data_IF_130847761118
#
_entry.id   IF_130847761118
#
_cell.length_a   1.000
_cell.length_b   1.000
_cell.length_c   1.000
_cell.angle_alpha   90.00
_cell.angle_beta   90.00
_cell.angle_gamma   90.00
#
_symmetry.space_group_name_H-M   'P 1'
#
loop_
_entity.id
_entity.type
_entity.pdbx_description
1 polymer ?
2 polymer ?
3 water ?
#
# COMPACT_ATOMS: atom_id res chain seq x y z
N UNK A 1 12.82 17.02 -6.62
CA UNK A 1 11.94 15.90 -6.93
C UNK A 1 10.75 16.40 -7.72
N UNK A 2 10.10 15.48 -8.42
CA UNK A 2 8.92 15.87 -9.18
C UNK A 2 7.76 14.95 -8.86
N UNK A 3 6.64 15.51 -8.51
CA UNK A 3 5.45 14.78 -8.21
C UNK A 3 4.47 14.96 -9.31
N UNK A 4 4.00 13.90 -9.91
CA UNK A 4 3.07 13.93 -11.03
C UNK A 4 1.65 13.66 -10.54
N UNK A 5 0.75 14.61 -10.76
CA UNK A 5 -0.67 14.43 -10.40
C UNK A 5 -1.58 14.60 -11.62
N UNK A 6 -2.84 14.20 -11.51
CA UNK A 6 -3.80 14.45 -12.59
C UNK A 6 -5.16 14.84 -12.02
N UNK A 7 -5.92 15.61 -12.81
CA UNK A 7 -7.25 16.09 -12.40
C UNK A 7 -8.23 14.95 -12.14
N UNK A 8 -8.93 15.00 -11.02
CA UNK A 8 -9.98 14.04 -10.73
C UNK A 8 -9.50 12.64 -10.45
N UNK A 9 -8.22 12.50 -10.10
CA UNK A 9 -7.73 11.21 -9.61
C UNK A 9 -7.65 11.27 -8.09
N UNK A 10 -8.41 10.39 -7.41
CA UNK A 10 -8.52 10.48 -5.94
C UNK A 10 -7.20 10.24 -5.22
N UNK A 11 -6.34 9.35 -5.74
CA UNK A 11 -5.04 9.10 -5.13
C UNK A 11 -4.18 10.35 -4.98
N UNK A 12 -4.47 11.37 -5.76
CA UNK A 12 -3.70 12.62 -5.65
C UNK A 12 -4.06 13.40 -4.37
N UNK A 13 -5.21 13.09 -3.76
CA UNK A 13 -5.61 13.80 -2.54
C UNK A 13 -4.66 13.63 -1.35
N UNK A 14 -4.36 12.38 -0.95
CA UNK A 14 -3.45 12.31 0.21
C UNK A 14 -2.01 12.78 -0.06
N UNK A 15 -1.50 12.70 -1.17
CA UNK A 15 -0.14 13.10 -1.46
C UNK A 15 0.04 14.60 -1.51
N UNK A 16 -0.93 15.22 -2.07
CA UNK A 16 -0.92 16.64 -2.05
C UNK A 16 -1.02 17.16 -0.63
N UNK A 17 -1.80 16.50 0.18
CA UNK A 17 -1.91 16.90 1.59
C UNK A 17 -0.60 16.66 2.37
N UNK A 18 0.14 15.60 1.98
CA UNK A 18 1.37 15.22 2.67
C UNK A 18 2.60 15.99 2.20
N UNK A 19 2.54 16.56 1.00
CA UNK A 19 3.75 17.14 0.38
C UNK A 19 4.47 18.21 1.21
N UNK A 20 3.71 19.00 1.96
CA UNK A 20 4.28 20.02 2.85
C UNK A 20 5.30 19.52 3.87
N UNK A 21 5.19 18.24 4.23
CA UNK A 21 6.16 17.63 5.16
C UNK A 21 7.61 17.62 4.63
N UNK A 22 7.79 17.78 3.32
CA UNK A 22 9.15 17.81 2.78
C UNK A 22 9.86 19.15 2.99
N UNK A 23 9.14 20.17 3.47
CA UNK A 23 9.70 21.54 3.58
C UNK A 23 10.98 21.62 4.42
N UNK A 24 12.02 22.18 3.83
CA UNK A 24 13.30 22.30 4.50
C UNK A 24 14.20 21.09 4.30
N UNK A 25 13.69 20.06 3.62
CA UNK A 25 14.46 18.83 3.40
C UNK A 25 14.69 18.59 1.90
N UNK A 26 13.67 18.87 1.11
CA UNK A 26 13.78 18.79 -0.34
C UNK A 26 12.65 19.60 -0.96
N UNK A 27 12.79 19.89 -2.25
CA UNK A 27 11.80 20.67 -2.99
C UNK A 27 10.92 19.73 -3.80
N UNK A 28 9.61 19.90 -3.72
CA UNK A 28 8.71 19.06 -4.50
C UNK A 28 8.08 19.87 -5.62
N UNK A 29 8.50 19.59 -6.86
CA UNK A 29 7.86 20.21 -8.01
C UNK A 29 6.59 19.47 -8.37
N UNK A 30 5.50 20.21 -8.60
CA UNK A 30 4.24 19.56 -8.96
C UNK A 30 3.98 19.67 -10.44
N UNK A 31 3.72 18.54 -11.09
CA UNK A 31 3.48 18.52 -12.53
C UNK A 31 2.17 17.81 -12.83
N UNK A 32 1.30 18.50 -13.58
CA UNK A 32 -0.02 17.95 -13.91
C UNK A 32 0.03 17.31 -15.28
N UNK A 33 -0.36 16.05 -15.36
CA UNK A 33 -0.35 15.29 -16.58
C UNK A 33 -1.69 14.64 -16.88
N UNK A 34 -1.85 14.10 -18.09
CA UNK A 34 -3.08 13.42 -18.48
C UNK A 34 -3.23 12.02 -17.91
N UNK A 35 -4.46 11.50 -17.93
CA UNK A 35 -4.90 10.23 -17.34
C UNK A 35 -4.27 9.01 -17.99
N UNK A 36 -4.01 9.11 -19.29
CA UNK A 36 -3.44 8.00 -20.04
C UNK A 36 -1.93 8.17 -20.23
N UNK A 37 -1.39 9.25 -19.66
CA UNK A 37 0.07 9.49 -19.71
C UNK A 37 0.87 8.50 -18.84
N UNK A 38 1.93 7.96 -19.42
CA UNK A 38 2.78 6.99 -18.74
C UNK A 38 4.08 7.66 -18.33
N UNK A 39 4.25 7.93 -17.03
CA UNK A 39 5.48 8.59 -16.58
C UNK A 39 6.58 7.63 -16.07
N UNK A 40 6.18 6.53 -15.45
CA UNK A 40 7.14 5.57 -14.91
C UNK A 40 7.63 4.66 -16.02
N UNK A 41 8.95 4.65 -16.28
CA UNK A 41 9.53 3.89 -17.40
C UNK A 41 9.32 2.39 -17.30
N UNK A 42 9.30 1.83 -16.09
CA UNK A 42 9.12 0.38 -15.95
C UNK A 42 7.66 -0.08 -15.87
N UNK A 43 6.72 0.87 -15.88
CA UNK A 43 5.29 0.50 -15.81
C UNK A 43 4.61 0.58 -17.19
N UNK A 44 3.93 -0.49 -17.58
CA UNK A 44 3.27 -0.55 -18.89
C UNK A 44 2.07 0.37 -18.98
N UNK A 45 1.30 0.43 -17.90
CA UNK A 45 0.03 1.14 -17.92
C UNK A 45 0.15 2.42 -17.10
N UNK A 46 -0.52 3.50 -17.56
CA UNK A 46 -0.45 4.81 -16.89
C UNK A 46 -0.82 4.68 -15.42
N UNK A 47 -0.11 5.43 -14.57
CA UNK A 47 -0.35 5.40 -13.13
C UNK A 47 -0.03 6.78 -12.57
N UNK A 48 -0.93 7.31 -11.78
CA UNK A 48 -0.75 8.62 -11.18
C UNK A 48 -1.49 8.57 -9.85
N UNK A 49 -0.98 9.24 -8.80
CA UNK A 49 0.26 10.03 -8.74
C UNK A 49 1.53 9.19 -8.70
N UNK A 50 2.64 9.80 -9.06
CA UNK A 50 3.97 9.19 -9.10
C UNK A 50 4.98 10.24 -8.64
N UNK A 51 5.90 9.87 -7.92
CA UNK A 51 6.93 10.78 -7.44
C UNK A 51 8.26 10.34 -8.07
N UNK A 52 8.92 11.20 -8.76
CA UNK A 52 10.25 10.96 -9.33
C UNK A 52 11.27 11.55 -8.36
N UNK A 53 11.96 10.70 -7.66
CA UNK A 53 12.92 11.09 -6.64
C UNK A 53 14.23 11.69 -7.16
N UNK A 54 14.96 12.42 -6.34
CA UNK A 54 16.20 13.02 -6.84
C UNK A 54 17.21 11.95 -7.28
N UNK A 55 17.05 10.74 -6.75
CA UNK A 55 17.95 9.63 -7.07
C UNK A 55 17.58 8.99 -8.40
N UNK A 56 16.47 9.45 -8.98
CA UNK A 56 15.99 8.88 -10.22
C UNK A 56 15.05 7.70 -10.10
N UNK A 57 14.95 7.10 -8.91
CA UNK A 57 13.93 6.09 -8.62
C UNK A 57 12.51 6.67 -8.69
N UNK A 58 11.50 5.79 -8.76
CA UNK A 58 10.10 6.23 -8.77
C UNK A 58 9.28 5.59 -7.63
N UNK A 59 8.45 6.40 -6.97
CA UNK A 59 7.42 5.86 -6.07
C UNK A 59 6.10 5.92 -6.81
N UNK A 60 5.39 4.78 -6.89
CA UNK A 60 4.15 4.69 -7.67
C UNK A 60 2.95 4.31 -6.79
N UNK A 61 3.22 4.11 -5.50
CA UNK A 61 2.18 3.82 -4.52
C UNK A 61 1.85 5.09 -3.74
N UNK A 62 0.57 5.46 -3.64
CA UNK A 62 0.22 6.69 -2.92
C UNK A 62 0.63 6.66 -1.46
N UNK A 63 0.40 5.54 -0.79
CA UNK A 63 0.80 5.47 0.61
C UNK A 63 2.32 5.56 0.79
N UNK A 64 3.07 4.97 -0.13
CA UNK A 64 4.53 5.01 -0.03
C UNK A 64 5.04 6.44 -0.25
N UNK A 65 4.38 7.17 -1.14
CA UNK A 65 4.70 8.57 -1.36
C UNK A 65 4.43 9.38 -0.09
N UNK A 66 3.25 9.21 0.52
CA UNK A 66 2.96 9.92 1.77
C UNK A 66 3.95 9.55 2.87
N UNK A 67 4.29 8.27 2.96
CA UNK A 67 5.27 7.83 3.95
C UNK A 67 6.60 8.54 3.75
N UNK A 68 7.04 8.63 2.49
CA UNK A 68 8.32 9.26 2.20
C UNK A 68 8.34 10.73 2.68
N UNK A 69 7.28 11.48 2.38
CA UNK A 69 7.18 12.89 2.82
C UNK A 69 7.26 13.02 4.35
N UNK A 70 6.50 12.20 5.05
CA UNK A 70 6.58 12.12 6.51
C UNK A 70 7.99 11.73 7.04
N UNK A 71 8.59 10.70 6.48
CA UNK A 71 9.97 10.32 6.84
C UNK A 71 10.97 11.48 6.67
N UNK A 72 10.85 12.24 5.59
CA UNK A 72 11.69 13.44 5.41
C UNK A 72 11.53 14.44 6.56
N UNK A 73 10.31 14.56 7.09
CA UNK A 73 10.06 15.50 8.17
C UNK A 73 10.55 14.98 9.54
N UNK A 74 11.07 13.75 9.56
CA UNK A 74 11.55 13.16 10.80
C UNK A 74 10.58 12.20 11.49
N UNK A 75 9.40 12.00 10.92
CA UNK A 75 8.45 11.00 11.43
C UNK A 75 9.12 9.61 11.50
N UNK A 76 8.70 8.79 12.45
CA UNK A 76 9.34 7.49 12.68
C UNK A 76 8.30 6.38 12.55
N UNK A 77 8.59 5.32 11.78
CA UNK A 77 7.63 4.23 11.59
C UNK A 77 7.18 3.59 12.91
N UNK A 78 5.88 3.36 13.06
CA UNK A 78 5.34 2.65 14.22
C UNK A 78 4.33 1.60 13.77
N UNK A 79 4.11 0.57 14.60
CA UNK A 79 3.25 -0.56 14.23
C UNK A 79 1.79 -0.14 13.95
N UNK A 80 1.26 0.78 14.75
CA UNK A 80 -0.10 1.21 14.62
C UNK A 80 -0.34 1.86 13.29
N UNK A 81 0.58 2.70 12.88
CA UNK A 81 0.51 3.36 11.57
C UNK A 81 0.58 2.34 10.42
N UNK A 82 1.54 1.42 10.48
CA UNK A 82 1.59 0.34 9.47
C UNK A 82 0.30 -0.43 9.43
N UNK A 83 -0.25 -0.72 10.60
CA UNK A 83 -1.51 -1.45 10.70
C UNK A 83 -2.63 -0.73 9.96
N UNK A 84 -2.77 0.58 10.20
CA UNK A 84 -3.78 1.40 9.51
C UNK A 84 -3.56 1.47 8.00
N UNK A 85 -2.32 1.66 7.58
CA UNK A 85 -2.04 1.74 6.14
C UNK A 85 -2.30 0.41 5.40
N UNK A 86 -1.98 -0.71 6.05
CA UNK A 86 -2.27 -2.02 5.44
C UNK A 86 -3.78 -2.25 5.35
N UNK A 87 -4.50 -1.84 6.39
CA UNK A 87 -5.95 -1.99 6.39
C UNK A 87 -6.58 -1.11 5.32
N UNK A 88 -6.05 0.11 5.17
CA UNK A 88 -6.54 1.01 4.14
C UNK A 88 -6.37 0.39 2.74
N UNK A 89 -5.21 -0.23 2.51
CA UNK A 89 -4.90 -0.79 1.19
C UNK A 89 -5.74 -2.03 0.87
N UNK A 90 -5.93 -2.89 1.85
CA UNK A 90 -6.44 -4.22 1.58
C UNK A 90 -7.92 -4.37 1.94
N UNK A 91 -8.43 -3.51 2.80
CA UNK A 91 -9.83 -3.65 3.24
C UNK A 91 -10.71 -2.42 2.96
N UNK A 92 -10.24 -1.23 3.27
CA UNK A 92 -10.99 -0.05 2.95
C UNK A 92 -11.08 0.32 1.49
N UNK A 93 -9.97 0.31 0.77
CA UNK A 93 -9.99 0.69 -0.65
C UNK A 93 -10.96 -0.11 -1.50
N UNK A 94 -10.99 -1.44 -1.38
CA UNK A 94 -12.01 -2.10 -2.21
C UNK A 94 -13.45 -1.79 -1.77
N UNK A 95 -13.70 -1.66 -0.47
CA UNK A 95 -15.03 -1.25 0.02
C UNK A 95 -15.41 0.11 -0.52
N UNK A 96 -14.45 1.03 -0.51
CA UNK A 96 -14.64 2.41 -0.97
C UNK A 96 -14.82 2.48 -2.47
N UNK A 97 -13.99 1.72 -3.19
CA UNK A 97 -14.12 1.59 -4.64
C UNK A 97 -15.50 1.10 -5.05
N UNK A 98 -15.99 0.06 -4.37
CA UNK A 98 -17.34 -0.45 -4.67
C UNK A 98 -18.39 0.63 -4.44
N UNK A 99 -18.36 1.26 -3.26
CA UNK A 99 -19.31 2.32 -2.92
C UNK A 99 -19.29 3.47 -3.93
N UNK A 100 -18.08 3.89 -4.30
CA UNK A 100 -17.92 4.96 -5.28
C UNK A 100 -18.40 4.51 -6.66
N UNK A 101 -18.26 3.20 -6.94
CA UNK A 101 -18.79 2.68 -8.20
C UNK A 101 -20.30 2.89 -8.23
N UNK A 102 -20.99 2.35 -7.24
CA UNK A 102 -22.44 2.42 -7.14
C UNK A 102 -22.92 3.87 -7.15
N UNK A 103 -22.19 4.72 -6.46
CA UNK A 103 -22.48 6.13 -6.46
C UNK A 103 -22.16 6.92 -7.69
N UNK A 104 -21.00 6.82 -8.24
CA UNK A 104 -20.74 7.69 -9.35
C UNK A 104 -20.84 7.01 -10.69
N UNK A 105 -20.75 5.71 -10.74
CA UNK A 105 -20.86 5.12 -12.04
C UNK A 105 -22.28 4.65 -12.37
N UNK A 106 -22.94 4.09 -11.40
CA UNK A 106 -24.29 3.53 -11.53
C UNK A 106 -25.36 4.42 -10.87
N UNK A 107 -24.96 5.63 -10.48
CA UNK A 107 -25.89 6.62 -9.96
C UNK A 107 -26.81 6.24 -8.80
N UNK A 108 -26.47 5.21 -8.04
CA UNK A 108 -27.26 4.85 -6.85
C UNK A 108 -27.11 5.87 -5.73
N UNK A 109 -27.91 5.70 -4.67
CA UNK A 109 -27.91 6.59 -3.52
C UNK A 109 -28.23 5.78 -2.26
N UNK A 110 -28.13 6.42 -1.10
CA UNK A 110 -28.52 5.79 0.16
C UNK A 110 -27.77 4.53 0.52
N UNK A 111 -28.48 3.56 1.10
CA UNK A 111 -27.84 2.34 1.59
C UNK A 111 -27.27 1.45 0.49
N UNK A 112 -27.64 1.72 -0.76
CA UNK A 112 -27.04 1.03 -1.91
C UNK A 112 -25.58 1.43 -2.11
N UNK A 113 -25.21 2.55 -1.51
CA UNK A 113 -23.84 3.07 -1.56
C UNK A 113 -23.16 2.80 -0.22
N UNK A 114 -23.85 3.19 0.84
CA UNK A 114 -23.34 3.07 2.21
C UNK A 114 -23.14 1.61 2.65
N UNK A 115 -23.97 0.72 2.12
CA UNK A 115 -23.94 -0.68 2.52
C UNK A 115 -22.56 -1.30 2.42
N UNK A 116 -21.86 -0.99 1.34
CA UNK A 116 -20.55 -1.59 1.10
C UNK A 116 -19.40 -1.02 1.97
N UNK A 117 -19.63 0.08 2.67
CA UNK A 117 -18.58 0.70 3.50
C UNK A 117 -18.92 0.88 4.97
N UNK A 118 -20.16 0.54 5.36
CA UNK A 118 -20.63 0.83 6.71
C UNK A 118 -19.76 0.12 7.73
N UNK A 119 -19.40 -1.11 7.41
CA UNK A 119 -18.52 -1.89 8.26
C UNK A 119 -17.15 -1.21 8.45
N UNK A 120 -16.54 -0.77 7.35
CA UNK A 120 -15.29 -0.03 7.43
C UNK A 120 -15.42 1.28 8.23
N UNK A 121 -16.45 2.07 7.93
CA UNK A 121 -16.66 3.33 8.66
C UNK A 121 -16.85 3.10 10.14
N UNK A 122 -17.61 2.07 10.48
CA UNK A 122 -17.88 1.74 11.86
C UNK A 122 -16.59 1.35 12.59
N UNK A 123 -15.74 0.58 11.92
CA UNK A 123 -14.44 0.21 12.47
C UNK A 123 -13.59 1.46 12.79
N UNK A 124 -13.53 2.40 11.87
CA UNK A 124 -12.80 3.65 12.14
C UNK A 124 -13.43 4.40 13.32
N UNK A 125 -14.75 4.54 13.31
CA UNK A 125 -15.41 5.27 14.39
C UNK A 125 -15.12 4.65 15.75
N UNK A 126 -15.17 3.32 15.81
CA UNK A 126 -14.97 2.63 17.08
C UNK A 126 -13.52 2.69 17.54
N UNK A 127 -12.56 2.69 16.60
CA UNK A 127 -11.16 2.91 16.96
C UNK A 127 -10.95 4.29 17.56
N UNK A 128 -11.45 5.32 16.88
CA UNK A 128 -11.33 6.69 17.39
C UNK A 128 -11.98 6.84 18.79
N UNK A 129 -13.07 6.13 19.01
CA UNK A 129 -13.83 6.26 20.26
C UNK A 129 -13.16 5.59 21.45
N UNK A 130 -12.50 4.47 21.21
CA UNK A 130 -11.88 3.72 22.30
C UNK A 130 -10.53 4.31 22.70
N UNK A 131 -9.92 5.02 21.76
CA UNK A 131 -8.79 5.91 22.05
C UNK A 131 -9.34 7.19 22.67
N UNK A 132 -8.55 7.86 23.49
CA UNK A 132 -8.97 9.17 23.99
C UNK A 132 -8.30 10.32 23.21
N UNK A 133 -7.43 9.97 22.27
CA UNK A 133 -6.77 10.96 21.41
C UNK A 133 -7.67 11.37 20.24
N UNK A 134 -7.49 12.61 19.74
CA UNK A 134 -8.31 13.19 18.68
C UNK A 134 -7.96 12.63 17.29
N UNK A 135 -6.77 12.05 17.14
CA UNK A 135 -6.33 11.55 15.85
C UNK A 135 -5.99 10.07 15.93
N UNK A 136 -5.88 9.43 14.77
CA UNK A 136 -5.81 7.99 14.63
C UNK A 136 -4.82 7.21 15.39
N UNK A 137 -3.65 7.83 15.53
CA UNK A 137 -2.53 7.26 16.27
C UNK A 137 -1.87 8.27 17.20
N UNK A 138 -2.22 9.55 17.05
CA UNK A 138 -1.58 10.59 17.84
C UNK A 138 -2.32 11.89 18.13
N UNK A 139 -1.79 12.61 19.12
CA UNK A 139 -2.31 13.89 19.59
C UNK A 139 -2.48 14.91 18.48
N UNK A 140 -1.64 14.81 17.46
CA UNK A 140 -1.72 15.65 16.27
C UNK A 140 -1.95 14.73 15.07
N UNK A 141 -2.39 15.27 13.93
CA UNK A 141 -2.61 14.42 12.78
C UNK A 141 -1.26 13.89 12.32
N UNK A 142 -1.24 12.67 11.80
CA UNK A 142 -0.02 12.10 11.31
C UNK A 142 -0.29 11.35 9.98
N UNK A 143 0.64 10.47 9.61
CA UNK A 143 0.57 9.76 8.33
C UNK A 143 -0.73 8.96 8.18
N UNK A 144 -1.10 8.20 9.21
CA UNK A 144 -2.31 7.39 9.12
C UNK A 144 -3.54 8.26 8.89
N UNK A 145 -3.61 9.42 9.53
CA UNK A 145 -4.76 10.31 9.34
C UNK A 145 -4.87 10.82 7.92
N UNK A 146 -3.75 11.27 7.35
CA UNK A 146 -3.72 11.82 6.00
C UNK A 146 -4.12 10.76 4.96
N UNK A 147 -3.52 9.58 5.07
CA UNK A 147 -3.84 8.48 4.17
C UNK A 147 -5.32 8.10 4.25
N UNK A 148 -5.84 7.94 5.46
CA UNK A 148 -7.24 7.55 5.60
C UNK A 148 -8.17 8.69 5.17
N UNK A 149 -7.81 9.92 5.52
CA UNK A 149 -8.61 11.07 5.09
C UNK A 149 -8.65 11.16 3.57
N UNK A 150 -7.52 10.88 2.92
CA UNK A 150 -7.41 10.98 1.48
C UNK A 150 -8.26 9.95 0.74
N UNK A 151 -8.31 8.74 1.29
CA UNK A 151 -9.15 7.69 0.73
C UNK A 151 -10.65 7.99 0.92
N UNK A 152 -11.00 8.46 2.12
CA UNK A 152 -12.40 8.65 2.47
C UNK A 152 -13.03 9.90 1.84
N UNK A 153 -12.21 10.91 1.59
CA UNK A 153 -12.73 12.22 1.20
C UNK A 153 -13.71 12.19 0.02
N UNK A 154 -13.40 11.46 -1.06
CA UNK A 154 -14.31 11.50 -2.21
C UNK A 154 -15.73 11.03 -1.89
N UNK A 155 -15.91 10.17 -0.89
CA UNK A 155 -17.26 9.77 -0.48
C UNK A 155 -17.78 10.68 0.64
N UNK A 156 -17.07 10.70 1.76
CA UNK A 156 -17.54 11.39 2.96
C UNK A 156 -17.65 12.90 2.84
N UNK A 157 -17.11 13.51 1.79
CA UNK A 157 -17.32 14.95 1.62
C UNK A 157 -18.82 15.27 1.41
N UNK A 158 -19.61 14.24 1.12
CA UNK A 158 -21.06 14.36 1.07
C UNK A 158 -21.63 13.80 2.37
N UNK A 159 -22.31 14.65 3.16
CA UNK A 159 -22.79 14.28 4.50
C UNK A 159 -23.82 13.15 4.46
N UNK A 160 -24.48 12.96 3.32
CA UNK A 160 -25.40 11.83 3.13
C UNK A 160 -24.71 10.48 3.41
N UNK A 161 -23.39 10.43 3.22
CA UNK A 161 -22.65 9.17 3.37
C UNK A 161 -21.70 9.16 4.57
N UNK A 162 -21.95 10.06 5.51
CA UNK A 162 -21.26 10.04 6.80
C UNK A 162 -22.30 9.95 7.91
N UNK A 163 -22.67 8.74 8.32
CA UNK A 163 -23.72 8.54 9.33
C UNK A 163 -23.44 9.20 10.69
N UNK A 164 -24.37 10.04 11.16
CA UNK A 164 -24.12 10.88 12.34
C UNK A 164 -23.98 10.10 13.64
N UNK A 165 -24.51 8.87 13.68
CA UNK A 165 -24.31 8.01 14.86
C UNK A 165 -22.83 7.66 15.01
N UNK A 166 -22.08 7.74 13.92
CA UNK A 166 -20.63 7.54 13.98
C UNK A 166 -19.94 8.87 14.33
N UNK A 167 -20.20 9.35 15.53
CA UNK A 167 -19.81 10.71 15.93
C UNK A 167 -18.30 10.97 16.00
N UNK A 168 -17.53 9.97 16.41
CA UNK A 168 -16.07 10.14 16.45
C UNK A 168 -15.47 10.31 15.05
N UNK A 169 -15.97 9.56 14.11
CA UNK A 169 -15.57 9.63 12.75
C UNK A 169 -15.91 10.94 12.17
N UNK A 170 -17.10 11.39 12.46
CA UNK A 170 -17.60 12.65 11.94
C UNK A 170 -16.74 13.82 12.42
N UNK A 171 -16.37 13.80 13.71
CA UNK A 171 -15.55 14.87 14.27
C UNK A 171 -14.13 14.87 13.69
N UNK A 172 -13.53 13.69 13.66
CA UNK A 172 -12.20 13.51 13.09
C UNK A 172 -12.20 13.92 11.61
N UNK A 173 -13.16 13.44 10.84
CA UNK A 173 -13.14 13.74 9.41
C UNK A 173 -13.32 15.22 9.15
N UNK A 174 -14.20 15.87 9.90
CA UNK A 174 -14.41 17.30 9.72
C UNK A 174 -13.18 18.13 10.11
N UNK A 175 -12.53 17.74 11.20
CA UNK A 175 -11.29 18.37 11.63
C UNK A 175 -10.18 18.31 10.58
N UNK A 176 -9.95 17.14 10.02
CA UNK A 176 -8.93 17.00 8.99
C UNK A 176 -9.24 17.81 7.76
N UNK A 177 -10.47 17.76 7.31
CA UNK A 177 -10.87 18.46 6.10
C UNK A 177 -10.66 19.96 6.18
N UNK A 178 -10.75 20.51 7.38
CA UNK A 178 -10.57 21.97 7.55
C UNK A 178 -9.09 22.39 7.70
N UNK A 179 -8.18 21.43 7.84
CA UNK A 179 -6.77 21.78 7.88
C UNK A 179 -6.31 22.28 6.51
N UNK A 180 -5.44 23.29 6.50
CA UNK A 180 -5.08 23.94 5.25
C UNK A 180 -4.54 23.03 4.13
N UNK A 181 -3.58 22.13 4.45
CA UNK A 181 -3.10 21.26 3.37
C UNK A 181 -4.20 20.35 2.78
N UNK A 182 -5.17 19.95 3.61
CA UNK A 182 -6.29 19.16 3.13
C UNK A 182 -7.26 19.98 2.27
N UNK A 183 -7.52 21.22 2.70
CA UNK A 183 -8.33 22.14 1.90
C UNK A 183 -7.69 22.41 0.55
N UNK A 184 -6.38 22.67 0.54
CA UNK A 184 -5.67 22.91 -0.72
C UNK A 184 -5.70 21.69 -1.63
N UNK A 185 -5.54 20.49 -1.06
CA UNK A 185 -5.53 19.26 -1.86
C UNK A 185 -6.90 18.99 -2.50
N UNK A 186 -7.96 19.14 -1.72
CA UNK A 186 -9.32 18.95 -2.22
C UNK A 186 -9.65 19.92 -3.35
N UNK A 187 -9.19 21.17 -3.23
CA UNK A 187 -9.42 22.18 -4.26
C UNK A 187 -8.68 21.82 -5.54
N UNK A 188 -7.42 21.42 -5.42
CA UNK A 188 -6.61 21.07 -6.57
C UNK A 188 -7.15 19.84 -7.29
N UNK A 189 -7.63 18.85 -6.54
CA UNK A 189 -8.03 17.59 -7.16
C UNK A 189 -9.45 17.60 -7.72
N UNK A 190 -10.37 18.11 -6.92
CA UNK A 190 -11.76 18.16 -7.24
C UNK A 190 -12.16 19.49 -7.78
N UNK A 191 -11.33 20.48 -7.57
CA UNK A 191 -11.65 21.79 -8.03
C UNK A 191 -12.96 22.22 -7.43
N UNK A 192 -13.99 22.52 -8.13
CA UNK A 192 -15.08 22.85 -7.24
C UNK A 192 -16.19 21.90 -7.31
N UNK A 193 -15.97 20.82 -8.03
CA UNK A 193 -17.00 20.01 -8.58
C UNK A 193 -17.54 18.87 -7.84
N UNK A 194 -17.07 18.70 -6.66
CA UNK A 194 -17.59 17.63 -5.94
C UNK A 194 -17.13 16.44 -6.65
N UNK A 195 -17.82 15.35 -6.31
CA UNK A 195 -17.54 13.95 -6.61
C UNK A 195 -17.64 13.55 -8.07
N UNK A 196 -18.31 14.36 -8.84
CA UNK A 196 -18.52 14.19 -10.23
C UNK A 196 -17.19 14.21 -10.95
N UNK A 197 -16.24 14.92 -10.39
CA UNK A 197 -14.92 15.10 -10.97
C UNK A 197 -14.22 13.77 -11.12
N UNK A 198 -14.57 12.85 -10.29
CA UNK A 198 -13.97 11.60 -10.27
C UNK A 198 -14.50 10.65 -11.33
N UNK A 199 -15.53 11.04 -12.03
CA UNK A 199 -16.25 10.08 -12.81
C UNK A 199 -15.42 9.41 -13.86
N UNK A 200 -14.64 10.14 -14.56
CA UNK A 200 -13.87 9.51 -15.59
C UNK A 200 -12.91 8.47 -15.09
N UNK A 201 -12.28 8.70 -13.99
CA UNK A 201 -11.34 7.74 -13.40
C UNK A 201 -12.09 6.46 -12.98
N UNK A 202 -13.24 6.65 -12.33
CA UNK A 202 -14.00 5.53 -11.79
C UNK A 202 -14.59 4.67 -12.91
N UNK A 203 -14.75 5.21 -14.07
CA UNK A 203 -15.24 4.37 -15.13
C UNK A 203 -14.33 3.25 -15.46
N UNK A 204 -13.03 3.52 -15.48
CA UNK A 204 -12.03 2.55 -15.85
C UNK A 204 -11.78 1.46 -14.88
N UNK A 205 -12.25 1.60 -13.67
CA UNK A 205 -11.96 0.63 -12.67
C UNK A 205 -12.66 -0.72 -12.77
N UNK A 206 -12.10 -1.78 -12.24
CA UNK A 206 -12.80 -3.03 -12.29
C UNK A 206 -14.06 -2.86 -11.54
N UNK A 207 -15.06 -3.60 -11.88
CA UNK A 207 -16.19 -3.74 -11.05
C UNK A 207 -16.00 -4.59 -9.86
N UNK A 208 -16.78 -4.23 -8.84
CA UNK A 208 -16.86 -4.87 -7.55
C UNK A 208 -17.45 -6.30 -7.57
N UNK A 209 -17.71 -6.91 -6.40
CA UNK A 209 -18.26 -8.27 -6.26
C UNK A 209 -19.77 -8.32 -6.10
N UNK A 210 -20.29 -8.67 -4.90
CA UNK A 210 -21.74 -8.56 -4.66
C UNK A 210 -22.25 -7.85 -3.41
N UNK A 211 -23.26 -6.98 -3.57
CA UNK A 211 -24.05 -6.43 -2.45
C UNK A 211 -23.49 -6.74 -1.06
N UNK B 12 -2.18 -18.27 -3.06
CA UNK B 12 -1.08 -17.82 -2.22
C UNK B 12 -0.82 -18.69 -0.99
N UNK B 13 0.36 -18.59 -0.37
CA UNK B 13 0.62 -19.28 0.86
C UNK B 13 -0.28 -18.76 1.93
N UNK B 14 -0.69 -19.56 2.86
CA UNK B 14 -1.43 -19.05 3.97
C UNK B 14 -0.54 -18.13 4.77
N UNK B 15 -1.09 -17.08 5.32
CA UNK B 15 -0.26 -16.08 5.99
C UNK B 15 0.54 -16.67 7.16
N UNK B 16 -0.06 -17.60 7.88
CA UNK B 16 0.62 -18.22 9.03
C UNK B 16 1.80 -19.04 8.57
N UNK B 17 1.66 -19.68 7.41
CA UNK B 17 2.76 -20.45 6.83
C UNK B 17 3.88 -19.50 6.40
N UNK B 18 3.51 -18.38 5.79
CA UNK B 18 4.50 -17.40 5.36
C UNK B 18 5.24 -16.79 6.54
N UNK B 19 4.51 -16.51 7.61
CA UNK B 19 5.10 -15.92 8.80
C UNK B 19 6.02 -16.90 9.54
N UNK B 20 5.71 -18.20 9.51
CA UNK B 20 6.66 -19.19 10.04
C UNK B 20 7.94 -19.19 9.24
N UNK B 21 7.81 -19.11 7.91
CA UNK B 21 8.97 -19.02 7.02
C UNK B 21 9.83 -17.82 7.40
N UNK B 22 9.18 -16.66 7.51
CA UNK B 22 9.88 -15.43 7.83
C UNK B 22 10.57 -15.51 9.19
N UNK B 23 9.90 -16.10 10.16
CA UNK B 23 10.46 -16.17 11.48
C UNK B 23 11.76 -16.89 11.45
N UNK B 24 11.78 -17.99 10.73
CA UNK B 24 12.97 -18.77 10.54
C UNK B 24 14.07 -18.05 9.80
N UNK B 25 13.74 -17.35 8.77
CA UNK B 25 14.69 -16.59 8.04
C UNK B 25 15.32 -15.58 8.90
N UNK B 26 14.54 -14.99 9.78
CA UNK B 26 14.98 -14.02 10.75
C UNK B 26 15.76 -14.56 11.89
N UNK B 27 15.67 -15.84 12.11
CA UNK B 27 16.30 -16.37 13.27
C UNK B 27 15.55 -16.34 14.56
N UNK B 28 14.27 -16.08 14.54
CA UNK B 28 13.45 -16.10 15.73
C UNK B 28 13.18 -17.50 16.22
N UNK B 29 13.17 -17.71 17.51
CA UNK B 29 13.34 -19.01 18.12
C UNK B 29 12.30 -20.01 17.76
N UNK B 30 11.07 -19.57 17.71
CA UNK B 30 10.45 -18.85 18.66
C UNK B 30 9.14 -19.52 18.68
N UNK B 31 8.47 -19.30 17.59
CA UNK B 31 7.22 -19.93 17.32
C UNK B 31 6.25 -18.90 17.82
N UNK B 32 5.54 -18.11 17.02
CA UNK B 32 4.53 -17.22 17.63
C UNK B 32 3.26 -17.92 17.30
N UNK B 33 2.17 -17.59 17.98
CA UNK B 33 0.87 -18.13 17.55
C UNK B 33 0.02 -17.03 16.92
N UNK B 34 -0.34 -17.27 15.67
CA UNK B 34 -1.12 -16.32 14.89
C UNK B 34 -2.56 -16.81 14.77
N UNK B 35 -3.49 -15.97 15.20
CA UNK B 35 -4.88 -16.27 14.94
C UNK B 35 -5.22 -15.72 13.56
N UNK B 36 -6.42 -15.97 13.08
CA UNK B 36 -6.84 -15.43 11.80
C UNK B 36 -8.16 -14.69 11.98
N UNK B 37 -8.30 -13.53 11.32
CA UNK B 37 -9.48 -12.70 11.53
C UNK B 37 -10.19 -12.41 10.21
N UNK B 38 -11.52 -12.38 10.26
CA UNK B 38 -12.30 -12.07 9.07
C UNK B 38 -12.30 -13.16 8.00
N UNK B 39 -13.00 -12.90 6.91
CA UNK B 39 -13.18 -13.89 5.86
C UNK B 39 -11.94 -14.06 4.99
N UNK B 40 -11.02 -13.09 5.05
CA UNK B 40 -9.80 -13.21 4.27
C UNK B 40 -8.68 -13.85 5.10
N UNK B 41 -9.01 -14.25 6.33
CA UNK B 41 -8.06 -14.94 7.20
C UNK B 41 -6.79 -14.10 7.37
N UNK B 42 -6.99 -12.83 7.71
CA UNK B 42 -5.87 -11.92 7.91
C UNK B 42 -5.18 -12.33 9.19
N UNK B 43 -3.84 -12.49 9.14
CA UNK B 43 -3.18 -12.99 10.34
C UNK B 43 -3.22 -11.94 11.47
N UNK B 44 -3.28 -12.44 12.71
CA UNK B 44 -3.31 -11.59 13.88
C UNK B 44 -2.26 -12.05 14.88
N UNK B 45 -1.46 -11.12 15.38
CA UNK B 45 -0.41 -11.46 16.33
C UNK B 45 -0.69 -10.84 17.68
N UNK B 46 -0.79 -11.68 18.70
CA UNK B 46 -0.82 -11.19 20.08
C UNK B 46 0.60 -10.77 20.43
N UNK B 47 0.82 -9.45 20.52
CA UNK B 47 2.16 -8.93 20.77
C UNK B 47 2.60 -9.10 22.22
N UNK B 48 3.91 -9.14 22.42
CA UNK B 48 4.48 -9.02 23.77
C UNK B 48 4.91 -7.57 24.01
N UNK B 49 4.10 -6.78 24.73
CA UNK B 49 2.81 -7.17 25.28
C UNK B 49 2.04 -5.88 25.52
N UNK B 50 0.74 -5.86 25.30
CA UNK B 50 0.02 -6.93 24.62
C UNK B 50 -1.14 -6.54 23.69
N UNK B 51 -1.04 -5.42 22.96
CA UNK B 51 -2.13 -5.23 21.98
C UNK B 51 -1.96 -6.12 20.74
N UNK B 52 -3.04 -6.27 19.97
CA UNK B 52 -3.03 -7.07 18.76
C UNK B 52 -2.34 -6.33 17.62
N UNK B 53 -1.61 -7.05 16.77
CA UNK B 53 -1.16 -6.53 15.48
C UNK B 53 -1.76 -7.35 14.35
N UNK B 54 -2.35 -6.66 13.38
CA UNK B 54 -3.11 -7.30 12.33
C UNK B 54 -2.58 -6.94 10.95
N UNK B 55 -2.38 -7.96 10.13
CA UNK B 55 -2.00 -7.78 8.74
C UNK B 55 -0.63 -8.38 8.47
N UNK B 56 -0.49 -9.02 7.32
CA UNK B 56 0.75 -9.69 6.93
C UNK B 56 2.01 -8.81 6.98
N UNK B 57 2.01 -7.70 6.25
CA UNK B 57 3.21 -6.84 6.21
C UNK B 57 3.42 -6.08 7.51
N UNK B 58 2.33 -5.74 8.18
CA UNK B 58 2.43 -5.17 9.50
C UNK B 58 3.17 -6.06 10.50
N UNK B 59 2.71 -7.31 10.61
CA UNK B 59 3.36 -8.28 11.49
C UNK B 59 4.80 -8.55 11.07
N UNK B 60 5.02 -8.62 9.76
CA UNK B 60 6.37 -8.88 9.23
C UNK B 60 7.39 -7.82 9.67
N UNK B 61 7.00 -6.54 9.58
CA UNK B 61 7.88 -5.46 9.98
C UNK B 61 8.12 -5.50 11.51
N UNK B 62 7.11 -5.91 12.27
CA UNK B 62 7.25 -6.11 13.71
C UNK B 62 8.23 -7.24 14.06
N UNK B 63 8.17 -8.35 13.33
CA UNK B 63 9.11 -9.45 13.57
C UNK B 63 10.55 -9.02 13.25
N UNK B 64 10.71 -8.26 12.18
CA UNK B 64 12.03 -7.77 11.79
C UNK B 64 12.66 -6.94 12.92
N UNK B 65 11.87 -6.07 13.54
CA UNK B 65 12.33 -5.25 14.68
C UNK B 65 12.65 -6.14 15.88
N UNK B 66 11.73 -7.06 16.15
CA UNK B 66 11.88 -8.04 17.23
C UNK B 66 13.20 -8.80 17.12
N UNK B 67 13.59 -9.15 15.89
CA UNK B 67 14.86 -9.85 15.64
C UNK B 67 16.05 -8.90 15.61
N UNK B 68 15.81 -7.61 15.83
CA UNK B 68 16.86 -6.57 15.72
C UNK B 68 17.58 -6.58 14.40
N UNK B 69 16.83 -6.58 13.32
CA UNK B 69 17.41 -6.56 11.97
C UNK B 69 16.67 -5.50 11.18
N UNK B 70 16.51 -4.35 11.80
CA UNK B 70 15.71 -3.28 11.24
C UNK B 70 16.26 -2.74 9.93
N UNK B 71 17.54 -3.01 9.63
CA UNK B 71 18.11 -2.65 8.32
C UNK B 71 17.31 -3.29 7.18
N UNK B 72 16.60 -4.38 7.49
CA UNK B 72 15.79 -5.06 6.48
C UNK B 72 14.60 -4.19 6.05
N UNK B 73 14.31 -3.15 6.84
CA UNK B 73 13.19 -2.24 6.53
C UNK B 73 13.66 -1.02 5.74
N UNK B 74 14.97 -0.94 5.50
CA UNK B 74 15.54 0.17 4.77
C UNK B 74 16.35 1.06 5.70
N UNK B 75 17.40 1.70 5.17
CA UNK B 75 18.29 2.51 6.01
C UNK B 75 18.17 4.02 5.84
N UNK B 76 17.46 4.47 4.80
CA UNK B 76 17.23 5.90 4.57
C UNK B 76 15.75 6.13 4.37
N UNK B 77 15.34 7.39 4.36
CA UNK B 77 13.94 7.71 4.10
C UNK B 77 13.50 7.12 2.76
N UNK B 78 14.34 7.26 1.74
CA UNK B 78 13.97 6.76 0.41
C UNK B 78 13.85 5.24 0.41
N UNK B 79 14.82 4.54 1.01
CA UNK B 79 14.82 3.08 0.98
C UNK B 79 13.63 2.52 1.77
N UNK B 80 13.30 3.18 2.87
CA UNK B 80 12.15 2.78 3.71
C UNK B 80 10.87 2.92 2.91
N UNK B 81 10.76 3.99 2.12
CA UNK B 81 9.56 4.20 1.31
C UNK B 81 9.43 3.14 0.22
N UNK B 82 10.55 2.87 -0.43
CA UNK B 82 10.60 1.86 -1.50
C UNK B 82 10.27 0.47 -0.96
N UNK B 83 10.79 0.16 0.23
CA UNK B 83 10.48 -1.15 0.84
C UNK B 83 9.00 -1.28 1.03
N UNK B 84 8.37 -0.24 1.59
CA UNK B 84 6.95 -0.30 1.89
C UNK B 84 6.10 -0.34 0.61
N UNK B 85 6.56 0.35 -0.42
CA UNK B 85 5.90 0.27 -1.72
C UNK B 85 5.88 -1.17 -2.28
N UNK B 86 7.00 -1.89 -2.17
CA UNK B 86 7.00 -3.28 -2.65
C UNK B 86 6.23 -4.26 -1.76
N UNK B 87 6.27 -4.07 -0.44
CA UNK B 87 5.39 -4.82 0.48
C UNK B 87 3.92 -4.61 0.12
N UNK B 88 3.52 -3.36 -0.10
CA UNK B 88 2.14 -3.11 -0.51
C UNK B 88 1.82 -3.78 -1.85
N UNK B 89 2.75 -3.67 -2.79
CA UNK B 89 2.64 -4.30 -4.11
C UNK B 89 2.41 -5.79 -3.94
N UNK B 90 3.15 -6.39 -3.02
CA UNK B 90 3.00 -7.82 -2.74
C UNK B 90 1.57 -8.16 -2.29
N UNK B 91 1.00 -7.37 -1.36
CA UNK B 91 -0.32 -7.71 -0.81
C UNK B 91 -1.52 -7.21 -1.62
N UNK B 92 -1.27 -6.38 -2.62
CA UNK B 92 -2.38 -5.85 -3.42
C UNK B 92 -2.34 -6.33 -4.88
N UNK B 93 -1.14 -6.45 -5.43
CA UNK B 93 -1.02 -6.89 -6.83
C UNK B 93 -0.75 -8.37 -6.98
N UNK B 94 0.22 -8.89 -6.23
CA UNK B 94 0.66 -10.27 -6.43
C UNK B 94 -0.34 -11.26 -5.84
N UNK B 95 -0.83 -10.97 -4.64
CA UNK B 95 -1.78 -11.85 -3.97
C UNK B 95 -3.18 -11.73 -4.59
N UNK B 96 -3.35 -10.77 -5.51
CA UNK B 96 -4.62 -10.55 -6.17
C UNK B 96 -4.82 -11.29 -7.49
N UNK B 97 -3.85 -12.13 -7.87
CA UNK B 97 -3.92 -12.88 -9.14
C UNK B 97 -3.73 -14.38 -8.95
N UNK B 98 -4.13 -15.17 -9.94
CA UNK B 98 -3.93 -16.63 -9.92
C UNK B 98 -3.53 -17.20 -11.29
N UNK B 99 -2.84 -18.30 -11.29
CA UNK B 99 -2.36 -18.88 -12.53
C UNK B 99 -1.61 -17.90 -13.40
N UNK B 100 -1.94 -17.88 -14.68
CA UNK B 100 -1.11 -17.25 -15.66
C UNK B 100 -1.78 -16.35 -16.61
N UNK B 101 -2.16 -15.17 -16.26
CA UNK B 101 -2.72 -14.35 -17.29
C UNK B 101 -2.20 -12.97 -17.16
N UNK B 102 -2.71 -12.47 -16.07
CA UNK B 102 -2.54 -11.21 -15.43
C UNK B 102 -1.15 -11.11 -15.06
N UNK B 103 -0.63 -12.24 -14.66
CA UNK B 103 0.68 -12.33 -14.12
C UNK B 103 1.72 -11.90 -15.11
N UNK B 104 1.46 -11.99 -16.38
CA UNK B 104 2.47 -11.63 -17.41
C UNK B 104 2.71 -10.12 -17.54
N UNK B 105 1.69 -9.31 -17.33
CA UNK B 105 1.87 -7.91 -17.24
C UNK B 105 2.67 -7.61 -16.00
N UNK B 106 2.38 -8.26 -14.92
CA UNK B 106 3.11 -8.02 -13.75
C UNK B 106 4.59 -8.36 -13.87
N UNK B 107 4.87 -9.50 -14.43
CA UNK B 107 6.21 -9.94 -14.62
C UNK B 107 6.96 -9.02 -15.58
N UNK B 108 6.30 -8.50 -16.57
CA UNK B 108 6.94 -7.62 -17.51
C UNK B 108 7.40 -6.37 -16.84
N UNK B 109 6.54 -5.82 -16.01
CA UNK B 109 6.86 -4.62 -15.25
C UNK B 109 7.97 -4.87 -14.24
N UNK B 110 7.87 -5.98 -13.49
CA UNK B 110 8.95 -6.36 -12.58
C UNK B 110 10.25 -6.59 -13.36
N UNK B 111 10.13 -7.20 -14.54
CA UNK B 111 11.30 -7.45 -15.37
C UNK B 111 11.99 -6.15 -15.77
N UNK B 112 11.20 -5.15 -16.16
CA UNK B 112 11.78 -3.85 -16.52
C UNK B 112 12.43 -3.17 -15.32
N UNK B 113 11.79 -3.29 -14.16
CA UNK B 113 12.27 -2.61 -12.96
C UNK B 113 13.60 -3.18 -12.48
N UNK B 114 13.74 -4.50 -12.62
CA UNK B 114 14.95 -5.17 -12.14
C UNK B 114 16.11 -5.21 -13.14
N UNK B 115 15.94 -4.58 -14.30
CA UNK B 115 16.98 -4.58 -15.33
C UNK B 115 18.32 -4.08 -14.78
N UNK B 116 18.27 -3.13 -13.85
CA UNK B 116 19.49 -2.50 -13.37
C UNK B 116 19.60 -2.55 -11.85
N UNK B 117 19.09 -3.60 -11.24
CA UNK B 117 19.04 -3.69 -9.78
C UNK B 117 19.34 -5.11 -9.36
N UNK B 118 20.06 -5.28 -8.25
CA UNK B 118 20.27 -6.63 -7.72
C UNK B 118 19.09 -7.03 -6.85
N UNK B 119 18.69 -6.12 -5.97
CA UNK B 119 17.56 -6.30 -5.06
C UNK B 119 16.50 -5.25 -5.34
N UNK B 120 15.31 -5.41 -4.76
CA UNK B 120 14.20 -4.47 -5.01
C UNK B 120 14.53 -3.01 -4.77
N UNK B 121 15.28 -2.74 -3.75
CA UNK B 121 15.69 -1.36 -3.45
C UNK B 121 17.00 -0.86 -4.04
N UNK B 122 17.71 -1.71 -4.74
CA UNK B 122 19.04 -1.38 -5.22
C UNK B 122 20.08 -2.42 -4.83
N UNK B 123 21.00 -2.08 -3.95
CA UNK B 123 22.10 -2.98 -3.62
C UNK B 123 21.96 -3.59 -2.24
N UNK B 124 20.94 -3.18 -1.49
CA UNK B 124 20.70 -3.78 -0.19
C UNK B 124 19.49 -4.71 -0.19
N UNK B 125 19.73 -5.92 0.30
CA UNK B 125 18.72 -6.94 0.53
C UNK B 125 17.75 -6.46 1.62
N UNK B 126 16.44 -6.56 1.39
CA UNK B 126 15.49 -6.09 2.40
C UNK B 126 14.33 -7.08 2.61
N UNK B 127 13.44 -6.76 3.52
CA UNK B 127 12.25 -7.57 3.76
C UNK B 127 11.38 -7.63 2.50
N UNK B 128 11.45 -6.58 1.69
CA UNK B 128 10.72 -6.54 0.42
C UNK B 128 11.12 -7.70 -0.49
N UNK B 129 12.43 -7.98 -0.57
CA UNK B 129 12.89 -9.11 -1.38
C UNK B 129 12.38 -10.46 -0.86
N UNK B 130 12.44 -10.65 0.46
CA UNK B 130 11.95 -11.90 1.07
C UNK B 130 10.49 -12.18 0.75
N UNK B 131 9.62 -11.20 1.01
CA UNK B 131 8.18 -11.37 0.83
C UNK B 131 7.75 -11.44 -0.64
N UNK B 132 8.40 -10.67 -1.50
CA UNK B 132 8.11 -10.81 -2.94
C UNK B 132 8.53 -12.20 -3.43
N UNK B 133 9.66 -12.71 -2.95
CA UNK B 133 10.12 -14.04 -3.32
C UNK B 133 9.12 -15.10 -2.84
N UNK B 134 8.73 -15.04 -1.58
CA UNK B 134 7.70 -15.96 -1.07
C UNK B 134 6.38 -15.83 -1.87
N UNK B 135 5.93 -14.61 -2.14
CA UNK B 135 4.72 -14.38 -2.93
C UNK B 135 4.75 -14.80 -4.41
N UNK B 136 5.91 -14.72 -5.04
CA UNK B 136 6.01 -15.02 -6.47
C UNK B 136 6.35 -16.49 -6.71
N UNK B 137 6.84 -17.17 -5.67
CA UNK B 137 7.29 -18.57 -5.82
C UNK B 137 6.26 -19.48 -6.53
N UNK B 138 5.00 -19.39 -6.15
CA UNK B 138 3.97 -20.22 -6.79
C UNK B 138 3.81 -19.98 -8.30
N UNK B 139 4.15 -18.78 -8.77
CA UNK B 139 4.08 -18.48 -10.20
C UNK B 139 5.39 -18.88 -10.87
N UNK B 140 6.50 -18.53 -10.25
CA UNK B 140 7.80 -18.75 -10.89
C UNK B 140 8.05 -20.25 -11.04
N UNK B 141 7.56 -21.02 -10.08
CA UNK B 141 7.81 -22.48 -10.13
C UNK B 141 7.07 -23.13 -11.31
N UNK B 142 6.03 -22.45 -11.81
CA UNK B 142 5.27 -22.93 -12.98
C UNK B 142 5.69 -22.31 -14.32
N UNK B 143 6.76 -21.52 -14.34
CA UNK B 143 7.19 -20.89 -15.58
C UNK B 143 7.88 -21.89 -16.49
N UNK B 144 7.64 -21.76 -17.79
CA UNK B 144 8.32 -22.56 -18.81
C UNK B 144 9.74 -22.03 -19.00
N UNK B 145 10.58 -22.77 -19.70
CA UNK B 145 11.95 -22.33 -19.99
C UNK B 145 11.90 -21.04 -20.83
N UNK B 146 10.92 -20.99 -21.72
CA UNK B 146 10.72 -19.85 -22.59
C UNK B 146 10.44 -18.60 -21.75
N UNK B 147 9.49 -18.73 -20.82
CA UNK B 147 9.10 -17.58 -20.00
C UNK B 147 10.23 -17.13 -19.09
N UNK B 148 11.01 -18.07 -18.57
CA UNK B 148 12.14 -17.70 -17.71
C UNK B 148 13.19 -16.92 -18.48
N UNK B 149 13.27 -17.16 -19.80
CA UNK B 149 14.16 -16.37 -20.65
C UNK B 149 13.56 -15.00 -20.98
N UNK B 150 12.25 -14.97 -21.22
CA UNK B 150 11.52 -13.73 -21.47
C UNK B 150 11.68 -12.74 -20.30
N UNK B 151 11.49 -13.26 -19.08
CA UNK B 151 11.61 -12.45 -17.88
C UNK B 151 12.96 -12.69 -17.21
N UNK B 152 14.02 -12.35 -17.95
CA UNK B 152 15.38 -12.67 -17.55
C UNK B 152 15.82 -11.98 -16.28
N UNK B 153 15.39 -10.74 -16.09
CA UNK B 153 15.78 -9.98 -14.91
C UNK B 153 15.09 -10.51 -13.66
N UNK B 154 13.81 -10.82 -13.79
CA UNK B 154 13.09 -11.51 -12.70
C UNK B 154 13.80 -12.82 -12.36
N UNK B 155 14.14 -13.59 -13.40
CA UNK B 155 14.85 -14.86 -13.19
C UNK B 155 16.15 -14.67 -12.43
N UNK B 156 16.93 -13.68 -12.83
CA UNK B 156 18.19 -13.42 -12.14
C UNK B 156 18.01 -13.04 -10.67
N UNK B 157 17.07 -12.13 -10.39
CA UNK B 157 16.76 -11.74 -9.01
C UNK B 157 16.25 -12.93 -8.17
N UNK B 158 15.31 -13.69 -8.73
CA UNK B 158 14.72 -14.85 -8.04
C UNK B 158 15.79 -15.91 -7.77
N UNK B 159 16.60 -16.22 -8.77
CA UNK B 159 17.70 -17.18 -8.60
C UNK B 159 18.62 -16.74 -7.47
N UNK B 160 18.83 -15.42 -7.37
CA UNK B 160 19.71 -14.89 -6.32
C UNK B 160 19.08 -15.05 -4.93
N UNK B 161 17.82 -14.62 -4.81
CA UNK B 161 17.14 -14.76 -3.52
C UNK B 161 17.03 -16.23 -3.06
N UNK B 162 16.77 -17.15 -3.99
CA UNK B 162 16.52 -18.53 -3.57
C UNK B 162 17.78 -19.21 -3.05
N UNK B 163 18.91 -18.56 -3.24
CA UNK B 163 20.15 -19.09 -2.68
C UNK B 163 20.66 -18.25 -1.51
N UNK B 164 20.00 -17.12 -1.24
CA UNK B 164 20.37 -16.27 -0.11
C UNK B 164 20.17 -17.12 1.14
N UNK B 165 21.17 -17.12 2.04
CA UNK B 165 21.24 -18.03 3.21
C UNK B 165 20.01 -18.05 4.12
N UNK B 166 19.32 -19.20 4.20
CA UNK B 166 18.24 -19.40 5.15
C UNK B 166 16.88 -18.87 4.71
N UNK B 167 16.78 -18.41 3.46
CA UNK B 167 15.53 -17.83 2.97
C UNK B 167 14.63 -18.89 2.34
N UNK B 168 15.21 -19.77 1.53
CA UNK B 168 14.43 -20.78 0.80
C UNK B 168 13.76 -21.83 1.70
N UNK B 169 14.50 -22.37 2.68
CA UNK B 169 14.01 -23.44 3.55
C UNK B 169 13.50 -24.63 2.75
N UNK B 170 12.23 -24.99 2.94
CA UNK B 170 11.63 -26.16 2.29
C UNK B 170 11.07 -25.87 0.90
N UNK B 171 11.09 -24.60 0.48
CA UNK B 171 10.51 -24.24 -0.82
C UNK B 171 11.34 -24.84 -1.95
N UNK B 172 10.68 -25.33 -2.99
CA UNK B 172 11.38 -25.96 -4.12
C UNK B 172 12.35 -24.99 -4.77
N UNK B 173 13.53 -25.46 -5.16
CA UNK B 173 14.42 -24.64 -5.96
C UNK B 173 13.92 -24.63 -7.40
N UNK B 174 13.96 -23.47 -8.04
CA UNK B 174 13.58 -23.37 -9.45
C UNK B 174 14.84 -23.43 -10.30
N UNK B 175 14.79 -24.17 -11.41
CA UNK B 175 15.99 -24.31 -12.25
C UNK B 175 16.10 -23.14 -13.19
N UNK B 176 17.29 -22.54 -13.14
CA UNK B 176 17.67 -21.48 -14.07
C UNK B 176 18.96 -21.87 -14.71
N UNK B 177 19.29 -21.30 -15.77
CA UNK B 177 20.54 -21.67 -16.29
C UNK B 177 21.62 -20.67 -16.11
N UNK B 178 21.49 -19.56 -16.78
CA UNK B 178 22.52 -18.56 -16.79
C UNK B 178 23.00 -18.22 -18.17
N UNK B 179 22.40 -17.19 -18.70
CA UNK B 179 21.35 -16.53 -17.95
C UNK B 179 20.81 -15.47 -18.81
#
# INVERSE_FOLDING_TARGET
>A
MRLFVSDGVPGCLPVLAAAGRARGRAEVLISTVGPQDCVVPFLTRPKVPVLQLDSGNYLFSTSAICRYFFLLSGWEQDDLTNQWLEWEATELQPALSAALYYLVVQGKKGEDVLGSVRRALTHIDHSLSRQNCPFLAGETESLADIVLWGALYPLLQDPAYLPEELSALHSWFQTLSTQEPCQRAAQTVLKQQGVLALRPYLQKQPQPSPAEGRAVTNEPEEEELEHHHHHH
>B
MRGSHHHHHHGSMAAAAELSLLEKSLGLSKGNKYSAQGERQIPVLQTNDGPSLTGLTTIAAHLVKQANKEYLLGSTAEEKAIVQQWLEYRVTQVDGHSSKNDIHTLLKDLNSYLEDKVYLTGYNFTLADILLYYGLHRFIVDLTVQEKEKYLNVSRWFSHIQHYPGIRQHLSSVVFIKNRLYTNSH
#
